data_IF_979276814949
#
_entry.id   IF_979276814949
#
_cell.length_a   1.000
_cell.length_b   1.000
_cell.length_c   1.000
_cell.angle_alpha   90.00
_cell.angle_beta   90.00
_cell.angle_gamma   90.00
#
_symmetry.space_group_name_H-M   'P 1'
#
loop_
_entity.id
_entity.type
_entity.pdbx_description
1 polymer ?
#
# COMPACT_ATOMS: atom_id res chain seq x y z
N UNK A 1 -7.50 23.11 -24.48
CA UNK A 1 -8.09 21.99 -23.43
C UNK A 1 -6.97 21.99 -21.98
N UNK A 2 -7.29 22.93 -20.95
CA UNK A 2 -6.21 22.76 -19.85
C UNK A 2 -6.06 21.78 -19.60
N UNK A 3 -4.87 20.74 -19.20
CA UNK A 3 -4.06 19.69 -18.69
C UNK A 3 -3.62 20.49 -17.46
N UNK A 4 -4.88 20.84 -16.15
CA UNK A 4 -3.98 20.85 -15.20
C UNK A 4 -3.60 19.46 -14.51
N UNK A 5 -2.24 20.19 -15.05
CA UNK A 5 -0.85 19.44 -14.43
C UNK A 5 -1.32 18.98 -12.29
N UNK A 6 -1.71 18.30 -11.82
CA UNK A 6 -1.49 18.20 -10.86
C UNK A 6 -0.55 18.11 -10.04
N UNK A 7 -0.57 19.54 -9.27
CA UNK A 7 0.66 20.37 -8.29
C UNK A 7 1.10 18.37 -7.63
N UNK A 8 2.01 17.97 -7.20
CA UNK A 8 1.97 16.87 -6.31
C UNK A 8 2.00 17.80 -5.11
N UNK A 9 1.47 17.49 -4.51
CA UNK A 9 1.03 17.73 -2.48
C UNK A 9 2.09 17.36 -2.00
N UNK A 10 3.17 18.40 -1.41
CA UNK A 10 3.70 17.76 -0.24
C UNK A 10 3.34 16.61 0.89
N UNK A 11 2.66 15.81 0.80
CA UNK A 11 1.74 14.80 1.17
C UNK A 11 2.51 13.56 0.46
N UNK A 12 2.14 13.32 -1.12
CA UNK A 12 2.15 12.63 -2.19
C UNK A 12 3.71 13.02 -2.11
N UNK A 13 4.57 13.76 -1.83
CA UNK A 13 5.84 12.94 -2.07
C UNK A 13 6.51 12.56 -0.51
N UNK A 14 6.49 12.92 0.45
CA UNK A 14 6.73 12.38 1.74
C UNK A 14 6.25 10.87 1.29
N UNK A 15 5.00 10.72 1.26
CA UNK A 15 4.27 9.36 1.01
C UNK A 15 5.12 8.37 0.04
N UNK A 16 6.03 8.88 -1.07
CA UNK A 16 6.72 8.55 -2.24
C UNK A 16 8.00 7.98 -1.41
N UNK A 17 8.34 8.66 -0.44
CA UNK A 17 9.56 8.31 0.27
C UNK A 17 9.65 7.32 1.08
N UNK A 18 8.41 7.46 1.93
CA UNK A 18 8.09 6.25 2.90
C UNK A 18 7.85 4.98 2.43
N UNK A 19 7.33 4.96 0.73
CA UNK A 19 6.70 3.78 -0.10
C UNK A 19 8.12 3.19 -0.43
N UNK A 20 9.03 3.90 -0.61
CA UNK A 20 10.15 2.45 -1.22
C UNK A 20 10.81 1.93 -0.12
N UNK A 21 10.74 2.16 1.31
CA UNK A 21 11.20 1.52 2.31
C UNK A 21 10.68 0.02 2.67
N UNK A 22 8.87 0.77 2.78
CA UNK A 22 8.54 -0.83 3.00
C UNK A 22 8.34 -2.12 1.59
N UNK A 23 8.64 -0.92 0.30
CA UNK A 23 8.84 -1.85 -0.31
C UNK A 23 9.99 -3.51 -0.41
N UNK A 24 11.07 -2.68 0.09
CA UNK A 24 12.70 -3.29 0.86
C UNK A 24 11.80 -4.56 1.41
N UNK A 25 10.78 -4.89 1.99
CA UNK A 25 10.38 -5.89 2.70
C UNK A 25 9.63 -7.61 1.64
N UNK A 26 10.43 -9.00 2.28
CA UNK A 26 9.97 -10.15 1.70
C UNK A 26 8.49 -10.01 1.79
N UNK A 27 8.06 -9.55 2.76
CA UNK A 27 6.44 -9.77 2.93
C UNK A 27 5.59 -8.41 2.62
N UNK A 28 4.38 -7.94 2.21
CA UNK A 28 3.60 -7.47 2.25
C UNK A 28 2.07 -7.58 2.51
N UNK A 29 1.84 -6.81 3.51
CA UNK A 29 0.07 -6.81 3.92
C UNK A 29 -0.89 -5.52 2.51
N UNK A 30 -1.11 -6.10 1.98
CA UNK A 30 -2.06 -5.00 1.16
C UNK A 30 -3.31 -4.84 2.04
N UNK A 31 -3.90 -3.36 2.22
CA UNK A 31 -4.43 -2.94 2.68
C UNK A 31 -5.31 -2.03 1.71
N UNK A 32 -5.43 -1.22 1.08
CA UNK A 32 -5.54 -0.74 -0.22
C UNK A 32 -5.24 -0.81 -1.64
N UNK A 33 -6.56 -1.20 -2.45
CA UNK A 33 -5.36 -1.39 -4.70
C UNK A 33 -6.83 -1.10 -5.16
N UNK A 34 -6.02 -0.51 -6.16
CA UNK A 34 -6.99 0.84 -7.65
C UNK A 34 -6.42 0.80 -8.60
N UNK A 35 -7.04 1.25 -9.69
CA UNK A 35 -6.65 1.06 -10.77
C UNK A 35 -6.19 2.87 -11.02
N UNK A 36 -6.54 4.16 -10.02
CA UNK A 36 -6.37 4.99 -10.00
C UNK A 36 -5.46 5.40 -8.75
N UNK A 37 -4.16 5.80 -8.74
CA UNK A 37 -3.45 6.07 -7.81
C UNK A 37 -4.25 6.77 -6.52
N UNK A 38 -4.51 7.72 -6.81
CA UNK A 38 -5.11 9.08 -5.90
C UNK A 38 -6.18 8.30 -5.20
N UNK A 39 -7.27 7.52 -5.65
CA UNK A 39 -8.26 6.71 -5.18
C UNK A 39 -7.77 5.51 -4.48
N UNK A 40 -6.83 4.76 -4.29
CA UNK A 40 -5.81 3.89 -3.77
C UNK A 40 -5.35 4.22 -2.92
N UNK A 41 -4.64 5.39 -2.62
CA UNK A 41 -4.46 6.92 -1.68
C UNK A 41 -5.44 7.07 -0.64
N UNK A 42 -6.85 7.77 -1.07
CA UNK A 42 -7.63 8.13 -0.34
C UNK A 42 -8.49 7.05 0.16
N UNK A 43 -8.05 5.19 -0.38
CA UNK A 43 -8.36 4.74 0.24
C UNK A 43 -7.66 4.19 1.43
N UNK A 44 -6.68 4.29 1.49
CA UNK A 44 -5.28 3.86 2.35
C UNK A 44 -5.94 4.95 3.32
N UNK A 45 -5.95 6.51 3.44
CA UNK A 45 -6.09 7.46 4.08
C UNK A 45 -7.23 7.04 4.82
N UNK A 46 -8.34 6.30 4.63
CA UNK A 46 -9.50 6.27 5.29
C UNK A 46 -9.38 5.23 6.20
N UNK A 47 -8.70 4.06 5.72
CA UNK A 47 -8.31 2.53 6.23
C UNK A 47 -7.37 3.22 7.49
N UNK A 48 -6.51 4.25 7.33
CA UNK A 48 -5.29 4.89 8.48
C UNK A 48 -5.86 5.28 9.78
N UNK A 49 -7.17 6.19 9.24
CA UNK A 49 -7.99 6.85 10.56
C UNK A 49 -8.69 5.98 11.27
N UNK A 50 -9.05 4.46 11.18
CA UNK A 50 -9.29 4.00 11.96
C UNK A 50 -8.18 2.88 12.43
N UNK A 51 -7.41 2.43 11.76
CA UNK A 51 -6.36 1.46 11.83
C UNK A 51 -5.43 1.46 12.51
N UNK A 52 -4.96 2.99 12.78
CA UNK A 52 -3.44 3.68 13.08
C UNK A 52 -3.43 2.80 14.27
N UNK A 53 -4.04 2.73 15.37
CA UNK A 53 -3.94 2.58 16.29
C UNK A 53 -3.28 0.95 16.13
N UNK A 54 -3.85 -0.08 15.62
CA UNK A 54 -3.05 -1.23 15.23
C UNK A 54 -1.94 -1.46 14.21
N UNK A 55 -1.86 -0.64 13.39
CA UNK A 55 -1.00 -0.41 12.30
C UNK A 55 0.47 0.18 13.28
N UNK A 56 0.22 1.07 13.92
CA UNK A 56 1.23 1.68 14.61
C UNK A 56 1.79 2.67 13.66
N UNK A 57 3.36 2.77 13.76
CA UNK A 57 4.04 3.56 13.03
C UNK A 57 4.83 2.88 11.46
N UNK A 58 4.18 1.59 11.00
CA UNK A 58 4.59 1.43 9.80
C UNK A 58 4.24 1.91 8.82
N UNK A 59 5.31 2.19 7.87
CA UNK A 59 5.43 3.01 6.85
C UNK A 59 4.84 1.96 5.60
N UNK A 60 3.69 2.64 5.06
CA UNK A 60 2.93 1.93 3.93
C UNK A 60 3.99 2.06 2.35
N UNK A 61 4.03 1.07 1.82
CA UNK A 61 4.14 1.18 0.11
C UNK A 61 3.52 1.21 -0.80
N UNK A 62 3.29 1.66 -1.74
CA UNK A 62 2.34 1.71 -2.85
C UNK A 62 3.51 1.67 -4.07
N UNK A 63 3.00 0.45 -4.46
CA UNK A 63 3.66 -0.47 -5.35
C UNK A 63 2.49 -0.17 -6.39
N UNK A 64 3.34 0.10 -7.72
CA UNK A 64 2.52 -0.05 -9.09
C UNK A 64 2.52 -1.08 -9.82
N UNK A 65 2.05 -2.22 -10.29
CA UNK A 65 2.33 -3.22 -10.75
C UNK A 65 1.22 -3.24 -12.05
N UNK A 66 1.48 -4.28 -13.63
CA UNK A 66 0.59 -3.79 -14.56
C UNK A 66 0.86 -5.29 -14.57
N UNK A 67 -0.92 -5.50 -13.89
CA UNK A 67 -1.45 -6.74 -13.63
C UNK A 67 -1.97 -7.58 -14.91
N UNK A 68 -1.40 -8.13 -15.62
CA UNK A 68 -1.64 -8.45 -17.07
C UNK A 68 -3.27 -9.20 -17.37
N UNK A 69 -3.43 -9.97 -16.56
CA UNK A 69 -4.54 -10.63 -16.04
C UNK A 69 -5.86 -9.56 -15.91
N UNK A 70 -5.59 -8.66 -15.82
CA UNK A 70 -6.57 -7.11 -15.12
C UNK A 70 -6.78 -6.44 -16.26
N UNK A 71 -5.92 -6.13 -17.18
CA UNK A 71 -5.96 -5.57 -17.85
C UNK A 71 -4.16 -4.72 -18.15
N UNK A 72 -4.02 -3.51 -18.94
CA UNK A 72 -2.81 -3.02 -19.16
C UNK A 72 -2.86 -1.76 -18.78
N UNK A 73 -3.85 -1.56 -17.54
CA UNK A 73 -3.66 -0.41 -16.94
C UNK A 73 -2.81 -0.88 -15.51
N UNK A 74 -2.09 0.28 -14.82
CA UNK A 74 -1.22 -0.18 -13.69
C UNK A 74 -2.44 -0.22 -12.43
N UNK A 75 -2.17 -1.13 -11.73
CA UNK A 75 -2.75 -1.59 -10.41
C UNK A 75 -2.22 -1.23 -9.35
N UNK A 76 -2.29 0.02 -8.90
CA UNK A 76 -1.98 0.17 -7.69
C UNK A 76 -2.17 -0.46 -6.48
N UNK A 77 -1.28 -0.80 -5.31
CA UNK A 77 -1.32 -1.43 -4.17
C UNK A 77 -0.66 -0.78 -3.19
N UNK A 78 -1.61 -0.63 -2.04
CA UNK A 78 -0.48 0.13 -0.59
C UNK A 78 -0.70 -0.91 0.38
N UNK A 79 0.88 -1.70 0.61
CA UNK A 79 1.37 -2.13 1.49
C UNK A 79 2.09 -1.93 2.66
N UNK A 80 2.12 -2.90 3.58
CA UNK A 80 2.84 -2.74 4.49
C UNK A 80 3.90 -3.99 4.79
N UNK A 81 5.37 -3.59 4.56
CA UNK A 81 6.35 -4.27 4.74
C UNK A 81 6.68 -5.14 5.53
N UNK A 82 6.96 -6.41 5.72
CA UNK A 82 6.88 -7.59 6.75
C UNK A 82 8.20 -8.28 6.39
N UNK A 83 9.16 -8.73 7.19
CA UNK A 83 10.52 -9.32 6.95
C UNK A 83 10.23 -11.08 7.34
N UNK A 84 8.90 -11.65 7.63
CA UNK A 84 8.63 -12.65 7.08
C UNK A 84 6.65 -13.01 7.30
N UNK A 85 6.48 -13.84 6.75
CA UNK A 85 5.25 -14.45 6.37
C UNK A 85 4.57 -14.26 7.81
N UNK A 86 4.57 -14.80 8.97
CA UNK A 86 4.20 -14.87 10.27
C UNK A 86 3.68 -13.54 10.64
N UNK A 87 4.89 -12.63 10.65
CA UNK A 87 4.84 -11.12 10.83
C UNK A 87 3.52 -10.47 10.40
N UNK A 88 3.81 -10.69 8.73
CA UNK A 88 2.55 -10.40 7.89
C UNK A 88 1.24 -10.74 8.32
N UNK A 89 0.78 -12.11 8.52
CA UNK A 89 -0.31 -13.03 8.62
C UNK A 89 -0.59 -12.16 10.39
N UNK A 90 0.26 -12.06 11.29
CA UNK A 90 -0.14 -11.76 11.93
C UNK A 90 -0.73 -9.89 11.97
N UNK A 91 -0.13 -9.11 11.46
CA UNK A 91 -0.27 -7.88 11.36
C UNK A 91 -1.75 -7.49 10.62
N UNK A 92 -1.81 -9.10 9.75
CA UNK A 92 -3.73 -8.93 8.90
C UNK A 92 -4.48 -9.38 9.95
N UNK A 93 -3.99 -10.15 11.06
CA UNK A 93 -4.70 -10.55 12.05
C UNK A 93 -5.43 -9.96 12.81
N UNK A 94 -4.30 -8.89 13.26
CA UNK A 94 -4.97 -7.95 14.11
C UNK A 94 -5.95 -6.45 12.81
N UNK A 95 -5.52 -6.29 11.95
CA UNK A 95 -6.65 -5.16 10.88
C UNK A 95 -7.85 -5.88 11.06
N UNK A 96 -7.48 -7.13 10.49
CA UNK A 96 -9.11 -7.55 10.79
C UNK A 96 -10.17 -7.81 11.69
N UNK A 97 -9.17 -8.12 13.19
CA UNK A 97 -9.84 -7.69 14.24
C UNK A 97 -10.47 -6.34 14.50
N UNK A 98 -9.89 -5.21 13.69
CA UNK A 98 -10.32 -3.85 13.79
C UNK A 98 -11.25 -3.36 12.99
N UNK A 99 -11.55 -4.68 12.14
CA UNK A 99 -12.99 -4.48 10.81
C UNK A 99 -12.39 -4.20 9.64
N UNK A 100 -11.00 -4.21 9.47
CA UNK A 100 -9.99 -3.57 8.38
C UNK A 100 -10.29 -5.30 7.21
N UNK A 101 -10.00 -4.63 5.99
CA UNK A 101 -9.60 -5.44 5.11
C UNK A 101 -7.91 -5.62 4.81
N UNK A 102 -7.78 -6.63 4.19
CA UNK A 102 -5.99 -7.28 4.37
C UNK A 102 -5.76 -8.37 3.63
N UNK A 103 -4.84 -8.71 2.76
CA UNK A 103 -4.36 -9.49 2.03
C UNK A 103 -2.79 -9.95 2.20
N UNK A 104 -2.50 -10.72 2.57
CA UNK A 104 -0.79 -10.99 2.68
C UNK A 104 -0.05 -11.59 1.59
N UNK A 105 0.64 -10.84 0.81
CA UNK A 105 1.21 -11.19 -0.42
C UNK A 105 2.70 -11.25 -0.17
N UNK A 106 3.74 -12.30 -0.95
CA UNK A 106 5.13 -12.18 -1.10
C UNK A 106 5.51 -11.12 -2.24
N UNK A 107 6.55 -10.00 -1.75
CA UNK A 107 6.84 -9.19 -2.47
C UNK A 107 7.75 -9.85 -3.13
N UNK A 108 7.47 -10.21 -4.67
CA UNK A 108 8.61 -10.97 -5.57
C UNK A 108 9.55 -9.98 -6.14
N UNK A 109 9.38 -8.62 -6.31
CA UNK A 109 10.19 -7.91 -7.16
C UNK A 109 10.77 -7.35 -6.08
N UNK A 110 11.67 -7.58 -4.80
CA UNK A 110 12.99 -7.12 -3.81
C UNK A 110 14.08 -7.58 -4.64
N UNK A 111 14.22 -7.61 -5.90
CA UNK A 111 15.68 -7.73 -6.77
C UNK A 111 15.98 -6.25 -6.32
N UNK A 112 17.38 -6.57 -6.26
CA UNK A 112 18.55 -5.50 -5.83
C UNK A 112 18.86 -5.10 -6.84
#
# INVERSE_FOLDING_TARGET
MALLKRVPNSFVTELEQHVKLGADRPWGVQLAAGFNRDQALAMYSRAMTRLRAVIGDQDPSLLGSLFRSRGTRTFYQVRIGADTRPAADDLCNRIRRAGGACLVLRNMNISG
#
